data_IF_613729299335
#
_entry.id   IF_613729299335
#
_cell.length_a   1.000
_cell.length_b   1.000
_cell.length_c   1.000
_cell.angle_alpha   90.00
_cell.angle_beta   90.00
_cell.angle_gamma   90.00
#
_symmetry.space_group_name_H-M   'P 1'
#
loop_
_entity.id
_entity.type
_entity.pdbx_description
1 polymer ?
#
# COMPACT_ATOMS: atom_id res chain seq x y z
N UNK A 1 0.75 -7.24 15.46
CA UNK A 1 0.21 -8.06 16.35
C UNK A 1 -1.14 -8.58 16.16
N UNK A 2 -2.29 -7.94 16.57
CA UNK A 2 -3.74 -8.27 15.83
C UNK A 2 -3.75 -9.52 14.50
N UNK A 3 -3.28 -8.77 13.32
CA UNK A 3 -3.49 -9.70 12.19
C UNK A 3 -2.44 -11.26 12.48
N UNK A 4 -1.05 -11.12 13.60
CA UNK A 4 -0.54 -12.21 13.83
C UNK A 4 -1.38 -13.13 14.55
N UNK A 5 -1.99 -12.65 15.13
CA UNK A 5 -2.54 -13.64 16.11
C UNK A 5 -4.01 -14.23 15.13
N UNK A 6 -4.77 -13.30 14.72
CA UNK A 6 -5.74 -13.96 14.00
C UNK A 6 -5.86 -14.69 12.45
N UNK A 7 -4.02 -14.77 12.15
CA UNK A 7 -3.77 -15.72 10.57
C UNK A 7 -2.55 -16.58 11.33
N UNK A 8 -2.75 -16.37 12.37
CA UNK A 8 -1.69 -18.09 13.51
C UNK A 8 -2.35 -19.33 12.96
N UNK A 9 -1.55 -20.00 12.09
CA UNK A 9 -2.03 -21.34 11.50
C UNK A 9 -2.24 -22.38 12.20
N UNK A 10 -1.97 -21.94 14.21
CA UNK A 10 -2.27 -22.86 15.09
C UNK A 10 -3.35 -22.30 16.14
N UNK A 11 -3.53 -20.91 16.26
CA UNK A 11 -4.55 -20.61 17.01
C UNK A 11 -5.42 -19.66 16.56
N UNK A 12 -5.48 -18.79 15.16
CA UNK A 12 -6.00 -18.15 14.35
C UNK A 12 -7.47 -18.40 14.20
N UNK A 13 -8.63 -17.59 14.59
CA UNK A 13 -9.46 -18.19 14.09
C UNK A 13 -9.88 -17.63 12.45
N UNK A 14 -9.46 -16.87 11.91
CA UNK A 14 -9.23 -16.71 10.66
C UNK A 14 -8.33 -18.27 9.50
N UNK A 15 -6.96 -18.63 10.34
CA UNK A 15 -6.71 -19.52 9.54
C UNK A 15 -7.47 -20.98 9.79
N UNK A 16 -8.10 -21.06 10.93
CA UNK A 16 -9.09 -22.27 10.66
C UNK A 16 -10.12 -21.90 9.99
N UNK A 17 -10.95 -21.06 9.70
CA UNK A 17 -11.98 -20.75 8.69
C UNK A 17 -11.62 -21.46 6.80
N UNK A 18 -10.24 -20.76 7.03
CA UNK A 18 -9.39 -20.87 5.40
C UNK A 18 -9.49 -22.61 5.25
N UNK A 19 -9.13 -23.26 6.26
CA UNK A 19 -8.16 -24.86 6.27
C UNK A 19 -9.37 -25.42 6.08
N UNK A 20 -10.97 -25.01 6.84
CA UNK A 20 -12.03 -25.55 6.84
C UNK A 20 -13.13 -25.43 5.72
N UNK A 21 -12.30 -24.06 4.53
CA UNK A 21 -12.49 -23.95 3.31
C UNK A 21 -11.70 -24.74 2.28
N UNK A 22 -10.71 -25.54 2.51
CA UNK A 22 -9.86 -26.34 1.96
C UNK A 22 -9.19 -25.83 1.30
N UNK A 23 -8.49 -24.44 2.03
CA UNK A 23 -7.37 -23.60 1.65
C UNK A 23 -6.05 -23.94 3.06
N UNK A 24 -5.37 -24.80 2.22
CA UNK A 24 -4.22 -24.94 3.06
C UNK A 24 -3.08 -23.70 3.73
N UNK A 25 -3.88 -22.62 4.37
CA UNK A 25 -2.93 -21.22 5.05
C UNK A 25 -1.88 -22.01 6.08
N UNK A 26 -1.28 -21.49 5.69
CA UNK A 26 0.29 -21.84 6.41
C UNK A 26 1.44 -20.65 6.14
N UNK A 27 1.16 -19.71 6.70
CA UNK A 27 2.15 -18.14 6.43
C UNK A 27 3.12 -19.07 7.56
N UNK A 28 3.82 -19.28 8.02
CA UNK A 28 4.79 -20.35 8.61
C UNK A 28 5.84 -20.65 7.98
N UNK A 29 5.35 -21.78 7.03
CA UNK A 29 6.08 -22.37 5.67
C UNK A 29 6.21 -22.14 4.61
N UNK A 30 4.45 -21.18 4.43
CA UNK A 30 4.56 -21.00 2.50
C UNK A 30 5.06 -19.28 2.90
N UNK A 31 5.98 -18.96 1.41
CA UNK A 31 6.16 -18.01 1.50
C UNK A 31 5.03 -17.44 1.05
N UNK A 32 4.43 -17.48 0.14
CA UNK A 32 3.15 -16.66 -0.62
C UNK A 32 2.38 -16.49 0.36
N UNK A 33 1.57 -17.20 1.29
CA UNK A 33 0.88 -16.68 2.09
C UNK A 33 1.63 -15.90 2.99
N UNK A 34 2.34 -15.68 3.63
CA UNK A 34 3.23 -15.02 4.07
C UNK A 34 3.49 -13.63 3.52
N UNK A 35 3.67 -13.51 2.50
CA UNK A 35 3.32 -12.49 1.78
C UNK A 35 2.08 -11.51 1.56
N UNK A 36 0.86 -12.44 1.33
CA UNK A 36 -0.03 -12.54 1.28
C UNK A 36 -0.68 -11.32 2.93
N UNK A 37 -0.61 -12.33 3.79
CA UNK A 37 -0.51 -12.22 4.73
C UNK A 37 0.04 -10.33 5.24
N UNK A 38 1.00 -10.52 4.60
CA UNK A 38 1.90 -8.90 4.94
C UNK A 38 1.12 -7.57 4.28
N UNK A 39 0.54 -8.17 3.04
CA UNK A 39 -0.28 -7.50 1.52
C UNK A 39 -1.60 -6.81 2.61
N UNK A 40 -1.98 -7.70 3.04
CA UNK A 40 -3.35 -7.82 3.33
C UNK A 40 -3.12 -7.04 4.65
N UNK A 41 -2.13 -6.94 5.37
CA UNK A 41 -2.38 -5.92 6.92
C UNK A 41 -2.08 -4.91 6.62
N UNK A 42 -0.79 -4.68 5.62
CA UNK A 42 -0.42 -3.23 5.20
C UNK A 42 -1.37 -2.60 4.55
N UNK A 43 -2.13 -3.17 3.66
CA UNK A 43 -3.38 -2.57 2.46
C UNK A 43 -4.62 -1.93 3.53
N UNK A 44 -4.68 -2.82 4.55
CA UNK A 44 -5.91 -2.56 5.60
C UNK A 44 -5.38 -1.27 6.58
N UNK A 45 -4.12 -1.20 6.76
CA UNK A 45 -3.93 0.20 7.74
C UNK A 45 -3.74 1.00 6.95
N UNK A 46 -3.61 1.44 5.47
CA UNK A 46 -3.70 2.08 4.54
C UNK A 46 -5.64 2.60 4.17
N UNK A 47 -5.72 1.53 4.27
CA UNK A 47 -7.67 2.14 3.89
C UNK A 47 -8.43 3.20 4.68
N UNK A 48 -7.80 3.38 5.98
CA UNK A 48 -8.32 4.11 6.97
C UNK A 48 -7.86 6.05 6.22
N UNK A 49 -6.59 5.75 6.03
CA UNK A 49 -5.78 6.62 5.16
C UNK A 49 -6.37 7.51 3.78
N UNK A 50 -6.48 6.53 2.95
CA UNK A 50 -7.01 6.52 1.85
C UNK A 50 -8.62 6.79 1.70
N UNK A 51 -9.27 6.57 3.01
CA UNK A 51 -11.06 6.84 2.63
C UNK A 51 -10.82 8.34 2.99
N UNK A 52 -10.52 9.22 3.85
CA UNK A 52 -10.01 10.40 4.51
C UNK A 52 -9.42 11.37 3.65
N UNK A 53 -8.65 10.96 2.78
CA UNK A 53 -8.68 12.22 1.31
C UNK A 53 -9.41 12.02 0.33
N UNK A 54 -9.52 10.74 -0.01
CA UNK A 54 -10.82 10.39 -1.43
C UNK A 54 -12.37 11.31 -0.33
N UNK A 55 -12.67 11.32 0.61
CA UNK A 55 -13.77 11.99 1.18
C UNK A 55 -13.63 13.16 0.84
N UNK A 56 -12.28 13.79 1.86
CA UNK A 56 -12.09 15.17 1.51
C UNK A 56 -11.71 15.60 0.09
N UNK A 57 -11.03 14.94 -0.93
CA UNK A 57 -11.47 15.28 -2.36
C UNK A 57 -12.73 15.17 -3.08
N UNK A 58 -13.89 14.63 -2.33
CA UNK A 58 -15.03 14.25 -2.99
C UNK A 58 -15.91 15.75 -2.31
N UNK A 59 -15.50 16.14 -1.41
CA UNK A 59 -16.21 17.17 -0.88
C UNK A 59 -15.67 18.05 -1.26
N UNK A 60 -14.68 18.79 -2.20
CA UNK A 60 -14.23 19.58 -3.07
C UNK A 60 -14.67 19.85 -3.78
N UNK A 61 -15.51 18.90 -5.07
CA UNK A 61 -16.11 18.63 -5.86
C UNK A 61 -17.29 19.80 -6.10
N UNK A 62 -17.13 20.76 -6.55
CA UNK A 62 -18.81 21.60 -6.78
C UNK A 62 -19.65 21.16 -7.16
N UNK A 63 -20.75 20.91 -6.34
CA UNK A 63 -22.82 20.24 -6.49
C UNK A 63 -22.61 20.81 -7.58
N UNK A 64 -22.56 21.89 -8.08
CA UNK A 64 -22.94 22.37 -9.27
C UNK A 64 -22.45 21.98 -10.63
N UNK A 65 -21.39 21.23 -10.54
CA UNK A 65 -20.77 20.52 -11.65
C UNK A 65 -22.01 19.40 -11.99
N UNK A 66 -22.16 18.46 -10.51
CA UNK A 66 -22.80 17.12 -10.96
C UNK A 66 -24.28 17.37 -11.05
N UNK A 67 -24.77 18.44 -10.41
CA UNK A 67 -26.48 18.79 -10.93
C UNK A 67 -26.27 19.11 -12.14
N UNK A 68 -25.67 20.19 -13.09
CA UNK A 68 -25.22 20.62 -14.26
C UNK A 68 -25.63 19.02 -15.60
N UNK A 69 -24.79 18.15 -14.44
CA UNK A 69 -24.38 17.13 -15.46
C UNK A 69 -25.78 16.20 -15.51
N UNK A 70 -26.97 15.96 -14.38
CA UNK A 70 -27.99 15.95 -14.41
C UNK A 70 -28.94 16.47 -14.97
N UNK A 71 -29.19 17.77 -14.90
CA UNK A 71 -29.76 18.21 -15.89
C UNK A 71 -29.23 18.01 -17.40
N UNK A 72 -28.28 17.75 -17.66
CA UNK A 72 -27.88 17.32 -19.41
C UNK A 72 -28.09 16.07 -19.67
N UNK A 73 -28.90 15.47 -18.60
CA UNK A 73 -29.41 13.78 -18.83
C UNK A 73 -28.00 12.93 -18.73
N UNK A 74 -26.85 13.10 -17.75
CA UNK A 74 -26.14 12.41 -18.06
C UNK A 74 -26.38 11.04 -16.44
N UNK A 75 -26.37 9.94 -16.83
CA UNK A 75 -26.53 8.89 -16.35
C UNK A 75 -25.27 9.12 -14.82
N UNK A 76 -25.48 8.30 -13.59
CA UNK A 76 -24.97 8.32 -12.14
C UNK A 76 -23.27 7.68 -13.10
N UNK A 77 -23.40 6.32 -13.59
CA UNK A 77 -22.10 5.98 -14.34
C UNK A 77 -21.32 7.52 -14.99
N UNK A 78 -21.84 7.74 -15.41
CA UNK A 78 -21.04 8.59 -16.99
C UNK A 78 -20.79 9.86 -16.12
N UNK A 79 -21.40 10.41 -15.31
CA UNK A 79 -21.02 11.62 -14.11
C UNK A 79 -20.06 11.39 -13.26
N UNK A 80 -20.22 9.81 -12.97
CA UNK A 80 -18.95 9.35 -12.18
C UNK A 80 -17.56 9.47 -13.33
N UNK A 81 -17.25 8.62 -14.06
CA UNK A 81 -16.15 9.17 -15.14
C UNK A 81 -16.03 10.32 -15.59
N UNK A 82 -16.81 10.45 -16.23
CA UNK A 82 -16.18 11.88 -16.74
C UNK A 82 -16.41 13.31 -15.81
N UNK A 83 -16.40 13.50 -14.45
CA UNK A 83 -16.28 14.65 -13.73
C UNK A 83 -15.96 14.17 -12.68
N UNK A 84 -16.20 13.25 -11.46
CA UNK A 84 -15.83 12.52 -10.52
C UNK A 84 -14.59 12.37 -10.17
N UNK A 85 -14.41 11.08 -11.10
CA UNK A 85 -13.17 10.61 -11.37
C UNK A 85 -11.54 11.72 -12.26
N UNK A 86 -12.34 11.86 -12.85
CA UNK A 86 -10.97 13.26 -13.61
C UNK A 86 -11.05 14.12 -12.19
N UNK A 87 -12.00 14.90 -11.72
CA UNK A 87 -11.76 15.97 -11.04
C UNK A 87 -10.79 15.54 -9.74
N UNK A 88 -10.90 14.15 -9.34
CA UNK A 88 -10.40 13.10 -8.29
C UNK A 88 -8.68 12.86 -8.58
N UNK A 89 -8.53 12.90 -9.51
CA UNK A 89 -7.21 12.66 -10.32
C UNK A 89 -6.05 13.41 -9.27
N UNK A 90 -6.06 14.74 -8.87
CA UNK A 90 -4.90 15.57 -7.98
C UNK A 90 -4.97 14.80 -6.26
N UNK A 91 -6.03 14.37 -5.69
CA UNK A 91 -5.96 13.89 -4.72
C UNK A 91 -6.02 11.63 -4.95
N UNK A 92 -6.29 11.57 -5.87
CA UNK A 92 -5.54 10.08 -6.66
C UNK A 92 -4.10 9.85 -6.51
N UNK A 93 -3.77 11.07 -7.16
CA UNK A 93 -2.01 11.18 -7.56
C UNK A 93 -1.23 11.24 -6.13
N UNK A 94 -2.01 12.24 -5.36
CA UNK A 94 -1.07 12.24 -4.21
C UNK A 94 -1.39 11.29 -3.30
N UNK A 95 -2.67 10.27 -3.13
CA UNK A 95 -2.19 9.13 -2.28
C UNK A 95 -1.79 7.94 -3.08
N UNK A 96 -1.70 8.01 -4.54
CA UNK A 96 -0.19 7.05 -5.17
C UNK A 96 0.68 7.19 -4.54
N UNK A 97 1.38 8.63 -4.68
CA UNK A 97 3.00 9.14 -4.12
C UNK A 97 3.12 8.78 -2.56
N UNK A 98 1.89 8.67 -1.96
CA UNK A 98 2.26 8.74 -0.41
C UNK A 98 2.17 7.06 -0.35
N UNK A 99 1.45 6.20 -0.95
CA UNK A 99 1.13 5.07 -0.88
C UNK A 99 2.54 4.02 -0.96
N UNK A 100 3.31 4.98 -2.41
CA UNK A 100 4.43 4.40 -2.91
C UNK A 100 5.13 3.94 -1.89
N UNK A 101 5.38 5.58 -0.95
CA UNK A 101 6.55 5.93 -0.03
C UNK A 101 6.53 4.39 1.21
N UNK A 102 4.96 4.98 1.65
CA UNK A 102 4.59 3.62 2.77
C UNK A 102 4.89 2.10 2.35
N UNK A 103 4.66 1.81 0.74
CA UNK A 103 4.98 0.51 0.98
C UNK A 103 6.70 0.44 0.94
N UNK A 104 7.65 1.15 0.43
CA UNK A 104 8.52 1.24 0.62
C UNK A 104 9.74 1.22 2.27
N UNK A 105 9.09 1.96 2.99
CA UNK A 105 9.72 2.45 4.02
C UNK A 105 8.91 1.86 5.50
N UNK A 106 7.08 1.95 5.48
CA UNK A 106 6.89 2.00 6.32
C UNK A 106 6.15 0.39 6.58
N UNK A 107 6.21 -0.58 5.74
CA UNK A 107 6.02 -1.64 5.92
C UNK A 107 7.39 -2.43 6.90
N UNK A 108 7.87 -2.22 7.13
CA UNK A 108 9.25 -2.05 7.95
C UNK A 108 8.51 -3.33 9.34
N UNK A 109 8.06 -2.22 9.80
CA UNK A 109 6.58 -2.62 11.34
C UNK A 109 6.10 -3.85 11.03
N UNK A 110 5.08 -3.98 10.38
CA UNK A 110 4.27 -5.09 9.91
C UNK A 110 5.08 -6.37 9.76
N UNK A 111 5.90 -6.36 8.29
CA UNK A 111 6.95 -6.98 8.08
C UNK A 111 7.38 -7.99 9.52
N UNK A 112 8.41 -7.40 10.18
CA UNK A 112 9.29 -7.21 11.33
C UNK A 112 8.21 -8.08 12.58
N UNK A 113 6.82 -7.14 12.69
CA UNK A 113 6.03 -8.30 13.52
C UNK A 113 5.26 -9.18 13.45
N UNK A 114 4.98 -9.36 12.08
CA UNK A 114 4.28 -10.63 12.02
C UNK A 114 5.19 -12.14 11.16
N UNK A 115 6.12 -11.78 10.17
CA UNK A 115 6.64 -12.50 9.96
C UNK A 115 8.31 -12.82 10.06
N UNK A 116 9.02 -11.61 10.47
CA UNK A 116 10.44 -11.72 10.66
C UNK A 116 11.17 -11.66 9.44
N UNK A 117 10.60 -11.38 8.05
CA UNK A 117 10.65 -11.39 7.15
C UNK A 117 11.14 -13.02 6.13
N UNK A 118 10.89 -14.07 6.89
CA UNK A 118 10.15 -15.35 6.65
C UNK A 118 9.21 -15.58 5.98
N UNK A 119 9.13 -17.07 5.46
CA UNK A 119 9.77 -17.73 5.70
C UNK A 119 10.80 -17.76 4.68
N UNK A 120 12.05 -18.39 4.69
CA UNK A 120 13.48 -18.23 3.85
C UNK A 120 13.55 -16.64 2.76
N UNK A 121 13.21 -15.85 3.69
CA UNK A 121 12.97 -14.42 3.51
C UNK A 121 12.51 -13.74 2.38
N UNK A 122 11.28 -14.87 1.79
CA UNK A 122 9.62 -14.32 1.42
C UNK A 122 9.15 -13.10 1.23
N UNK A 123 9.39 -12.73 2.60
CA UNK A 123 8.81 -11.15 2.90
C UNK A 123 9.99 -10.23 3.19
N UNK A 124 10.54 -10.18 2.78
CA UNK A 124 12.41 -9.70 2.85
C UNK A 124 11.87 -8.40 2.13
N UNK A 125 11.88 -7.27 2.56
CA UNK A 125 11.73 -6.04 1.45
C UNK A 125 12.73 -5.29 1.88
N UNK A 126 13.50 -4.42 1.15
CA UNK A 126 14.73 -3.10 0.85
C UNK A 126 15.06 -3.03 1.94
N UNK A 127 14.31 -2.21 2.51
CA UNK A 127 14.20 -1.41 4.21
C UNK A 127 14.64 -2.60 5.34
N UNK A 128 13.60 -3.61 5.27
CA UNK A 128 13.86 -4.91 6.03
C UNK A 128 15.31 -5.67 6.28
N UNK A 129 16.21 -5.44 5.35
CA UNK A 129 17.10 -5.79 4.49
C UNK A 129 17.96 -5.01 4.95
N UNK A 130 18.23 -3.88 4.92
CA UNK A 130 18.96 -3.23 5.28
C UNK A 130 19.46 -2.81 6.99
N UNK A 131 17.65 -2.85 7.36
CA UNK A 131 17.56 -3.37 8.71
C UNK A 131 18.59 -4.56 9.44
N UNK A 132 17.90 -5.92 8.42
CA UNK A 132 19.14 -7.14 9.23
C UNK A 132 20.44 -7.08 9.07
N UNK A 133 21.10 -6.55 7.84
CA UNK A 133 22.68 -7.02 7.48
C UNK A 133 23.54 -5.93 8.71
N UNK A 134 22.56 -4.31 8.74
CA UNK A 134 23.08 -3.28 9.67
C UNK A 134 23.10 -3.46 10.97
N UNK A 135 22.38 -3.53 11.69
CA UNK A 135 21.88 -4.06 13.28
C UNK A 135 21.49 -5.70 13.77
N UNK A 136 21.32 -6.63 12.57
CA UNK A 136 21.41 -7.87 13.28
C UNK A 136 22.64 -8.95 13.20
N UNK A 137 23.52 -8.24 11.57
CA UNK A 137 24.33 -8.98 11.07
C UNK A 137 25.67 -8.10 11.33
N UNK A 138 25.31 -6.56 12.03
CA UNK A 138 26.53 -5.70 12.23
C UNK A 138 27.45 -6.02 10.76
N UNK A 139 27.33 -5.85 9.74
CA UNK A 139 28.00 -5.69 8.03
C UNK A 139 27.58 -4.35 7.93
N UNK A 140 27.96 -3.08 8.64
CA UNK A 140 27.70 -2.19 8.62
C UNK A 140 27.56 -1.29 6.78
N UNK A 141 28.97 -1.89 6.20
CA UNK A 141 29.40 -1.30 4.85
C UNK A 141 28.31 -1.69 3.92
N UNK A 142 27.83 -3.37 3.90
CA UNK A 142 26.76 -3.86 3.32
C UNK A 142 25.69 -2.78 3.59
N UNK A 143 25.17 -2.91 4.41
CA UNK A 143 23.81 -2.24 4.79
C UNK A 143 24.15 -0.75 4.22
N UNK A 144 25.44 -0.16 4.40
CA UNK A 144 25.35 1.11 3.86
C UNK A 144 24.97 1.73 2.36
N UNK A 145 25.80 0.38 1.74
CA UNK A 145 25.81 0.37 -0.02
C UNK A 145 24.36 0.02 -0.19
N UNK A 146 23.45 -0.66 0.60
CA UNK A 146 22.27 -0.96 -0.04
C UNK A 146 21.42 0.36 0.56
N UNK A 147 21.39 1.21 1.80
CA UNK A 147 20.77 2.04 2.19
C UNK A 147 20.82 3.25 0.10
N UNK A 148 22.23 3.21 0.36
CA UNK A 148 22.51 4.24 -1.25
C UNK A 148 21.47 4.15 -2.08
N UNK A 149 21.82 2.73 -2.18
CA UNK A 149 20.90 2.02 -3.61
C UNK A 149 19.21 2.20 -3.36
N UNK A 150 18.78 2.06 -1.99
CA UNK A 150 16.97 1.86 -1.61
C UNK A 150 17.11 3.65 -1.91
N UNK A 151 18.22 4.88 -1.13
CA UNK A 151 17.55 6.02 -1.64
C UNK A 151 17.76 6.26 -3.18
N UNK A 152 18.67 5.95 -3.98
CA UNK A 152 18.46 6.20 -5.28
C UNK A 152 17.68 6.04 -6.12
N UNK A 153 16.90 4.40 -5.52
CA UNK A 153 15.44 3.82 -6.53
C UNK A 153 14.52 4.55 -6.00
N UNK A 154 14.16 5.28 -4.56
CA UNK A 154 13.20 6.05 -4.23
C UNK A 154 13.40 7.34 -5.07
N UNK A 155 14.49 8.16 -5.13
CA UNK A 155 14.61 9.06 -5.71
C UNK A 155 13.91 9.39 -7.14
N UNK A 156 14.61 8.20 -7.51
CA UNK A 156 14.35 7.82 -9.29
C UNK A 156 12.59 7.67 -9.24
N UNK A 157 12.26 6.94 -8.76
CA UNK A 157 10.40 6.46 -8.29
C UNK A 157 10.18 8.13 -7.88
N UNK A 158 10.44 8.90 -7.28
CA UNK A 158 9.69 10.57 -7.49
C UNK A 158 9.98 10.92 -8.44
N UNK A 159 11.12 11.11 -8.81
CA UNK A 159 11.59 11.94 -10.14
C UNK A 159 10.29 11.25 -11.29
N UNK A 160 10.39 10.02 -11.48
CA UNK A 160 8.98 9.43 -12.53
C UNK A 160 7.66 10.28 -12.11
N UNK A 161 7.12 10.19 -10.95
CA UNK A 161 6.29 10.05 -10.38
C UNK A 161 5.62 11.81 -10.75
N UNK A 162 6.81 12.52 -10.53
CA UNK A 162 6.27 14.14 -11.02
C UNK A 162 6.48 14.44 -12.08
N UNK A 163 7.49 14.14 -12.87
CA UNK A 163 7.83 14.28 -14.49
C UNK A 163 6.32 13.91 -15.59
N UNK A 164 5.76 12.71 -14.85
CA UNK A 164 4.22 11.99 -15.51
C UNK A 164 2.86 12.69 -15.04
N UNK A 165 3.29 13.83 -14.22
CA UNK A 165 1.99 14.18 -13.89
C UNK A 165 1.85 15.59 -13.37
N UNK A 166 2.93 16.31 -13.84
CA UNK A 166 2.74 17.97 -14.09
C UNK A 166 2.00 17.77 -15.22
N UNK A 167 2.15 16.95 -16.45
CA UNK A 167 1.20 17.02 -17.74
C UNK A 167 -0.26 16.36 -17.77
N UNK A 168 -0.72 15.99 -15.96
CA UNK A 168 -2.21 15.43 -16.35
C UNK A 168 -2.88 15.95 -15.07
N UNK A 169 -2.88 17.06 -14.54
CA UNK A 169 -3.49 17.49 -13.00
C UNK A 169 -3.91 18.89 -13.77
N UNK A 170 -5.37 18.55 -14.03
CA UNK A 170 -6.08 20.21 -14.28
C UNK A 170 -6.09 20.46 -13.01
N UNK A 171 -5.23 21.61 -12.12
CA UNK A 171 -5.86 22.47 -11.26
C UNK A 171 -7.66 23.06 -11.47
N UNK A 172 -7.95 22.88 -10.73
CA UNK A 172 -9.32 23.62 -10.76
C UNK A 172 -9.47 24.86 -10.44
#
# INVERSE_FOLDING_TARGET
>A
MLWLFLFNPSIGSFAVLLRRAGIPWDPLLDGTDAMILVVAAAAWKQISYNFLFFVAGLQAIPRSLVEAAAIDGASANRRFWSIVFPLLAPTSFFLLVINTVYAFFDTFGIIHSVTGGGPARATETLVYKVYNDGFVNLQLGISSAESVILMAIVIALTAVQFRYVERKVHYA
#
